data_IF_747992327892
#
_entry.id   IF_747992327892
#
_cell.length_a   1.000
_cell.length_b   1.000
_cell.length_c   1.000
_cell.angle_alpha   90.00
_cell.angle_beta   90.00
_cell.angle_gamma   90.00
#
_symmetry.space_group_name_H-M   'P 1'
#
loop_
_entity.id
_entity.type
_entity.pdbx_description
1 polymer ?
#
# COMPACT_ATOMS: atom_id res chain seq x y z
N UNK A 1 -9.39 -31.86 -12.22
CA UNK A 1 -8.65 -30.44 -12.84
C UNK A 1 -9.35 -29.14 -12.87
N UNK A 2 -8.68 -28.43 -12.45
CA UNK A 2 -9.19 -27.05 -11.88
C UNK A 2 -8.91 -25.63 -12.19
N UNK A 3 -9.18 -24.57 -12.61
CA UNK A 3 -9.00 -23.43 -12.86
C UNK A 3 -9.42 -22.36 -12.23
N UNK A 4 -8.29 -21.99 -11.49
CA UNK A 4 -8.71 -20.69 -10.48
C UNK A 4 -7.78 -19.58 -10.58
N UNK A 5 -8.26 -18.11 -10.14
CA UNK A 5 -7.30 -17.16 -10.31
C UNK A 5 -6.98 -16.93 -8.86
N UNK A 6 -5.35 -16.67 -8.74
CA UNK A 6 -4.97 -16.21 -7.61
C UNK A 6 -4.82 -14.68 -7.79
N UNK A 7 -5.01 -13.81 -6.71
CA UNK A 7 -5.06 -12.41 -6.55
C UNK A 7 -4.93 -12.26 -5.28
N UNK A 8 -3.95 -11.00 -5.02
CA UNK A 8 -3.68 -10.24 -3.73
C UNK A 8 -3.34 -9.03 -3.66
N UNK A 9 -3.26 -8.37 -2.46
CA UNK A 9 -2.88 -6.87 -2.26
C UNK A 9 -3.89 -5.88 -3.82
N UNK A 10 -4.72 -6.26 -2.92
CA UNK A 10 -6.10 -5.24 -4.05
C UNK A 10 -6.18 -3.90 -3.46
N UNK A 11 -6.20 -3.97 -1.69
CA UNK A 11 -5.76 -2.52 -0.94
C UNK A 11 -6.90 -1.51 -0.95
N UNK A 12 -8.22 -2.47 -1.69
CA UNK A 12 -9.72 -0.96 -1.77
C UNK A 12 -9.28 0.22 -0.49
N UNK A 13 -9.45 0.97 -1.19
CA UNK A 13 -9.75 2.64 -0.38
C UNK A 13 -7.89 2.83 0.23
N UNK A 14 -6.85 2.31 -0.49
CA UNK A 14 -5.60 2.92 -0.48
C UNK A 14 -5.27 4.50 -1.05
N UNK A 15 -5.60 4.20 -2.13
CA UNK A 15 -5.79 5.55 -2.77
C UNK A 15 -6.74 6.79 -1.88
N UNK A 16 -6.03 8.23 -1.67
CA UNK A 16 -6.29 9.03 -0.87
C UNK A 16 -7.61 10.18 -2.84
N UNK A 17 -6.68 10.00 -3.53
CA UNK A 17 -6.65 10.86 -4.84
C UNK A 17 -7.78 9.96 -5.39
N UNK A 18 -9.30 10.53 -5.32
CA UNK A 18 -10.41 10.16 -6.13
C UNK A 18 -10.17 9.21 -7.56
N UNK A 19 -9.21 9.95 -8.52
CA UNK A 19 -9.25 9.74 -10.16
C UNK A 19 -8.22 8.21 -9.80
N UNK A 20 -7.42 7.48 -8.65
CA UNK A 20 -6.36 6.94 -8.36
C UNK A 20 -7.20 5.95 -7.93
N UNK A 21 -8.00 6.07 -7.18
CA UNK A 21 -9.45 5.01 -6.15
C UNK A 21 -10.13 4.44 -7.22
N UNK A 22 -10.83 5.74 -8.36
CA UNK A 22 -11.39 4.89 -9.64
C UNK A 22 -11.07 3.99 -10.34
N UNK A 23 -9.98 4.31 -10.72
CA UNK A 23 -8.97 3.20 -11.17
C UNK A 23 -8.40 1.60 -10.72
N UNK A 24 -8.06 2.20 -9.17
CA UNK A 24 -8.30 0.86 -8.77
C UNK A 24 -9.62 0.25 -8.51
N UNK A 25 -10.29 0.03 -8.00
CA UNK A 25 -11.69 -0.08 -8.32
C UNK A 25 -12.23 -0.81 -9.17
N UNK A 26 -11.76 -0.12 -10.99
CA UNK A 26 -11.91 -0.48 -11.93
C UNK A 26 -11.08 -1.59 -12.48
N UNK A 27 -9.90 -1.53 -11.65
CA UNK A 27 -9.15 -2.88 -11.86
C UNK A 27 -9.72 -4.25 -10.99
N UNK A 28 -10.03 -3.83 -10.17
CA UNK A 28 -11.09 -4.79 -9.12
C UNK A 28 -11.65 -5.42 -10.42
N UNK A 29 -12.93 -4.47 -10.73
CA UNK A 29 -13.72 -5.42 -11.58
C UNK A 29 -13.42 -5.72 -12.66
N UNK A 30 -12.24 -5.14 -13.61
CA UNK A 30 -11.69 -6.23 -14.65
C UNK A 30 -11.51 -7.71 -14.37
N UNK A 31 -10.57 -7.50 -12.85
CA UNK A 31 -10.09 -8.96 -12.37
C UNK A 31 -11.45 -9.66 -12.13
N UNK A 32 -12.26 -9.24 -11.69
CA UNK A 32 -13.78 -10.33 -11.38
C UNK A 32 -14.81 -10.40 -12.64
N UNK A 33 -14.60 -9.81 -13.61
CA UNK A 33 -15.07 -9.75 -15.28
C UNK A 33 -13.96 -10.77 -15.76
N UNK A 34 -12.67 -11.02 -15.93
CA UNK A 34 -12.13 -11.57 -16.14
C UNK A 34 -12.28 -13.62 -15.89
N UNK A 35 -12.38 -13.27 -14.46
CA UNK A 35 -12.63 -14.65 -13.53
C UNK A 35 -14.00 -15.32 -14.28
N UNK A 36 -14.70 -14.53 -14.04
CA UNK A 36 -16.53 -14.82 -14.27
C UNK A 36 -16.43 -15.10 -15.85
N UNK A 37 -16.02 -14.17 -16.81
CA UNK A 37 -16.16 -14.57 -18.59
C UNK A 37 -15.42 -15.66 -18.91
N UNK A 38 -14.15 -16.24 -18.10
CA UNK A 38 -13.42 -17.34 -18.73
C UNK A 38 -13.66 -18.78 -17.66
N UNK A 39 -15.26 -18.48 -17.08
CA UNK A 39 -15.09 -19.62 -16.43
C UNK A 39 -14.56 -20.28 -15.07
N UNK A 40 -13.73 -19.68 -14.50
CA UNK A 40 -12.71 -20.30 -14.02
C UNK A 40 -13.70 -20.85 -12.66
N UNK A 41 -13.35 -22.08 -12.14
CA UNK A 41 -13.87 -22.74 -10.83
C UNK A 41 -13.70 -22.15 -9.31
N UNK A 42 -13.18 -21.87 -9.45
CA UNK A 42 -12.70 -20.61 -7.78
C UNK A 42 -12.29 -19.46 -8.39
N UNK A 43 -12.15 -18.32 -7.32
CA UNK A 43 -10.76 -17.31 -6.64
C UNK A 43 -10.59 -17.31 -5.41
N UNK A 44 -8.97 -17.45 -5.77
CA UNK A 44 -8.60 -16.97 -4.14
C UNK A 44 -7.68 -15.72 -3.93
N UNK A 45 -8.09 -15.07 -2.79
CA UNK A 45 -7.07 -13.64 -2.72
C UNK A 45 -6.68 -14.08 -1.34
N UNK A 46 -5.24 -13.80 -1.62
CA UNK A 46 -4.21 -14.26 -0.54
C UNK A 46 -4.02 -12.69 -0.12
N UNK A 47 -4.45 -11.91 0.43
CA UNK A 47 -4.69 -11.09 1.74
C UNK A 47 -4.45 -9.66 0.93
N UNK A 48 -4.74 -8.75 1.96
CA UNK A 48 -4.73 -7.19 1.79
C UNK A 48 -5.90 -7.12 0.87
N UNK A 49 -7.10 -7.12 0.68
CA UNK A 49 -8.34 -6.91 0.27
C UNK A 49 -8.49 -5.28 0.29
N UNK A 50 -8.82 -4.83 1.64
CA UNK A 50 -8.68 -3.65 1.99
C UNK A 50 -7.29 -2.88 2.35
N UNK A 51 -7.10 -2.11 2.32
CA UNK A 51 -5.92 -1.08 2.83
C UNK A 51 -6.18 -0.64 4.37
N UNK A 52 -7.01 -1.26 5.15
CA UNK A 52 -7.33 -1.10 6.49
C UNK A 52 -9.14 -1.81 6.55
N UNK A 53 -8.54 -2.58 7.91
CA UNK A 53 -9.25 -3.08 8.59
C UNK A 53 -10.70 -2.58 8.91
N UNK A 54 -10.84 -1.59 8.73
CA UNK A 54 -11.68 -0.75 8.92
C UNK A 54 -12.13 0.45 8.15
N UNK A 55 -12.69 0.03 6.66
CA UNK A 55 -12.63 0.91 5.23
C UNK A 55 -13.59 1.45 5.44
N UNK A 56 -13.87 2.39 4.78
CA UNK A 56 -14.76 3.87 4.46
C UNK A 56 -16.41 3.20 3.72
N UNK A 57 -17.40 3.30 3.80
CA UNK A 57 -18.55 2.92 3.95
C UNK A 57 -18.45 2.60 2.41
N UNK A 58 -18.41 3.82 1.45
CA UNK A 58 -18.07 3.96 0.07
C UNK A 58 -17.32 2.82 -0.43
N UNK A 59 -16.03 2.53 0.53
CA UNK A 59 -15.20 1.44 -0.28
C UNK A 59 -15.82 0.31 -0.35
N UNK A 60 -16.67 -0.12 0.97
CA UNK A 60 -17.61 -1.09 1.47
C UNK A 60 -18.65 -1.68 0.39
N UNK A 61 -19.39 -0.52 -0.21
CA UNK A 61 -20.23 -0.59 -0.91
C UNK A 61 -19.82 -0.76 -2.29
N UNK A 62 -18.85 -0.31 -2.73
CA UNK A 62 -17.88 -0.78 -4.09
C UNK A 62 -17.43 -2.44 -4.26
N UNK A 63 -16.91 -2.97 -3.12
CA UNK A 63 -16.33 -4.18 -2.42
C UNK A 63 -17.65 -5.10 -2.98
N UNK A 64 -18.90 -5.02 -2.21
CA UNK A 64 -20.25 -5.60 -2.30
C UNK A 64 -20.84 -5.82 -3.88
N UNK A 65 -20.43 -4.35 -4.28
CA UNK A 65 -21.01 -4.95 -5.47
C UNK A 65 -20.50 -6.01 -6.47
N UNK A 66 -18.74 -5.95 -6.28
CA UNK A 66 -18.08 -6.96 -6.84
C UNK A 66 -18.07 -8.45 -6.45
N UNK A 67 -17.94 -8.58 -5.15
CA UNK A 67 -18.66 -9.83 -4.70
C UNK A 67 -19.90 -10.49 -4.66
N UNK A 68 -20.81 -9.67 -4.67
CA UNK A 68 -22.12 -10.14 -5.24
C UNK A 68 -22.24 -10.43 -6.82
N UNK A 69 -21.16 -10.21 -7.59
CA UNK A 69 -21.09 -10.55 -8.98
C UNK A 69 -20.51 -12.48 -8.71
N UNK A 70 -19.26 -12.16 -8.17
CA UNK A 70 -19.15 -13.85 -8.12
C UNK A 70 -20.30 -14.66 -7.31
N UNK A 71 -20.47 -14.45 -6.47
CA UNK A 71 -21.72 -14.61 -5.78
C UNK A 71 -22.64 -15.46 -6.88
N UNK A 72 -23.67 -14.32 -7.75
CA UNK A 72 -24.47 -14.32 -8.69
C UNK A 72 -23.87 -15.21 -10.00
N UNK A 73 -22.85 -15.29 -10.50
CA UNK A 73 -22.19 -16.26 -10.88
C UNK A 73 -21.77 -17.26 -10.43
N UNK A 74 -22.06 -17.75 -9.33
CA UNK A 74 -21.81 -19.18 -8.61
C UNK A 74 -20.29 -19.35 -8.59
N UNK A 75 -19.11 -18.26 -8.65
CA UNK A 75 -18.25 -18.45 -8.76
C UNK A 75 -17.49 -18.10 -7.30
N UNK A 76 -17.23 -19.49 -6.89
CA UNK A 76 -16.82 -19.51 -4.84
C UNK A 76 -15.34 -18.13 -4.62
N UNK A 77 -15.28 -17.54 -3.80
CA UNK A 77 -14.15 -16.72 -3.27
C UNK A 77 -13.95 -17.10 -1.80
N UNK A 78 -12.61 -18.04 -1.97
CA UNK A 78 -11.77 -17.82 -0.57
C UNK A 78 -10.78 -16.97 -0.31
N UNK A 79 -10.39 -16.30 1.07
CA UNK A 79 -10.12 -15.35 1.29
C UNK A 79 -8.93 -15.87 2.60
N UNK A 80 -7.73 -15.03 2.72
CA UNK A 80 -7.36 -15.10 4.17
C UNK A 80 -6.72 -13.18 4.67
N UNK A 81 -6.67 -12.87 5.50
CA UNK A 81 -6.38 -11.78 5.70
C UNK A 81 -5.16 -11.33 5.63
N UNK A 82 -4.75 -10.27 4.63
CA UNK A 82 -3.55 -9.84 4.68
C UNK A 82 -3.63 -8.69 6.18
N UNK A 83 -1.98 -8.02 6.26
CA UNK A 83 -1.70 -7.60 7.01
C UNK A 83 -2.17 -6.19 7.49
N UNK A 84 -2.67 -5.63 6.36
CA UNK A 84 -3.85 -4.81 6.56
C UNK A 84 -5.15 -4.99 6.63
N UNK A 85 -5.53 -5.82 6.55
CA UNK A 85 -7.17 -6.65 6.68
C UNK A 85 -7.22 -6.76 8.21
N UNK A 86 -6.12 -7.38 8.72
CA UNK A 86 -6.28 -7.49 9.94
C UNK A 86 -5.84 -6.96 11.04
N UNK A 87 -6.63 -7.47 12.15
CA UNK A 87 -7.25 -6.70 13.58
C UNK A 87 -7.07 -7.46 14.66
N UNK A 88 -6.46 -6.83 16.20
CA UNK A 88 -5.86 -7.51 17.03
C UNK A 88 -7.23 -8.41 17.70
N UNK A 89 -8.44 -7.39 16.97
CA UNK A 89 -10.06 -7.92 18.22
C UNK A 89 -10.59 -8.68 17.41
N UNK A 90 -9.97 -9.02 16.58
CA UNK A 90 -10.52 -10.37 15.41
C UNK A 90 -12.16 -9.79 14.96
N UNK A 91 -12.35 -8.46 15.08
CA UNK A 91 -12.86 -7.87 14.16
C UNK A 91 -12.63 -7.43 12.74
N UNK A 92 -13.23 -7.91 11.96
CA UNK A 92 -12.47 -7.38 10.01
C UNK A 92 -13.87 -7.34 9.52
N UNK A 93 -13.45 -6.78 8.52
CA UNK A 93 -14.79 -6.86 7.30
C UNK A 93 -14.42 -7.82 6.52
N UNK A 94 -13.60 -8.94 6.34
CA UNK A 94 -13.55 -10.24 6.21
C UNK A 94 -14.80 -11.13 6.65
N UNK A 95 -14.67 -10.62 7.87
CA UNK A 95 -16.25 -11.76 8.53
C UNK A 95 -17.50 -10.93 8.44
N UNK A 96 -17.07 -9.82 7.76
CA UNK A 96 -18.89 -8.96 7.05
C UNK A 96 -18.82 -9.68 6.09
N UNK A 97 -18.38 -10.21 4.95
CA UNK A 97 -18.36 -10.71 3.78
C UNK A 97 -18.58 -12.32 3.66
N UNK A 98 -18.01 -12.75 4.65
CA UNK A 98 -18.00 -14.10 4.78
C UNK A 98 -19.57 -14.88 5.28
N UNK A 99 -19.97 -13.66 6.43
CA UNK A 99 -21.16 -14.15 6.98
C UNK A 99 -22.43 -13.63 6.09
N UNK A 100 -22.28 -12.66 4.78
CA UNK A 100 -23.27 -12.44 3.56
C UNK A 100 -23.34 -13.62 2.88
N UNK A 101 -22.21 -14.24 2.63
CA UNK A 101 -21.86 -15.75 2.14
C UNK A 101 -21.55 -15.07 0.71
N UNK A 102 -20.23 -14.18 0.68
CA UNK A 102 -19.77 -13.71 -0.57
C UNK A 102 -18.55 -14.22 -1.23
N UNK A 103 -18.08 -14.70 0.30
CA UNK A 103 -16.83 -15.71 0.06
C UNK A 103 -16.51 -16.61 1.59
N UNK A 104 -15.47 -17.74 1.34
CA UNK A 104 -15.58 -18.26 2.62
C UNK A 104 -13.79 -17.56 2.59
N UNK A 105 -13.94 -17.55 4.32
CA UNK A 105 -12.23 -17.12 5.19
C UNK A 105 -11.72 -18.82 5.17
N UNK A 106 -10.75 -18.90 4.97
CA UNK A 106 -9.99 -20.43 5.06
C UNK A 106 -9.16 -20.97 5.83
N UNK A 107 -9.03 -19.14 6.77
CA UNK A 107 -8.02 -19.33 7.67
C UNK A 107 -8.69 -20.18 9.27
N UNK A 108 -8.09 -21.45 9.08
CA UNK A 108 -8.96 -22.75 10.24
C UNK A 108 -7.81 -23.35 10.48
N UNK A 109 -7.40 -23.13 11.44
CA UNK A 109 -6.01 -23.58 11.84
C UNK A 109 -5.99 -24.01 13.80
N UNK A 110 -5.56 -24.99 14.27
CA UNK A 110 -5.50 -25.25 15.74
C UNK A 110 -4.25 -25.19 16.14
N UNK A 111 -3.80 -23.91 17.08
CA UNK A 111 -2.71 -23.59 17.70
C UNK A 111 -2.51 -24.01 19.27
N UNK A 112 -1.33 -24.20 19.57
CA UNK A 112 -0.54 -24.87 20.76
C UNK A 112 0.48 -24.30 20.81
N UNK A 113 1.29 -24.03 22.18
CA UNK A 113 2.77 -23.31 22.00
C UNK A 113 3.50 -23.38 21.18
N UNK A 114 3.27 -25.03 20.52
CA UNK A 114 5.12 -25.32 20.30
C UNK A 114 4.19 -25.89 18.07
N UNK A 115 3.03 -25.66 17.86
CA UNK A 115 2.62 -26.31 16.50
C UNK A 115 1.17 -25.62 16.20
N UNK A 116 1.37 -25.37 14.85
CA UNK A 116 0.08 -24.58 14.28
C UNK A 116 -0.49 -25.20 13.41
N UNK A 117 -1.73 -26.11 13.51
CA UNK A 117 -2.06 -27.37 12.43
C UNK A 117 -3.47 -26.29 11.88
N UNK A 118 -2.79 -26.60 10.17
CA UNK A 118 -3.87 -25.97 9.16
C UNK A 118 -4.99 -27.19 8.86
N UNK A 119 -6.05 -26.82 8.92
CA UNK A 119 -6.99 -27.82 8.46
C UNK A 119 -7.84 -27.50 6.62
N UNK A 120 -7.45 -27.95 6.21
CA UNK A 120 -8.29 -27.80 4.63
C UNK A 120 -9.50 -27.24 4.67
N UNK A 121 -9.46 -26.31 3.80
CA UNK A 121 -11.27 -26.27 3.40
C UNK A 121 -10.95 -27.49 1.70
N UNK A 122 -12.51 -28.04 1.69
CA UNK A 122 -12.14 -28.81 0.59
C UNK A 122 -12.72 -27.80 -0.53
N UNK A 123 -12.77 -28.33 -2.28
CA UNK A 123 -13.16 -27.73 -3.14
C UNK A 123 -12.80 -28.79 -4.30
N UNK A 124 -13.97 -28.74 -5.15
CA UNK A 124 -13.60 -29.58 -6.66
C UNK A 124 -11.79 -30.68 -6.69
N UNK A 125 -11.46 -31.10 -5.46
CA UNK A 125 -10.47 -32.38 -5.61
C UNK A 125 -9.23 -31.13 -5.56
N UNK A 126 -9.58 -29.96 -4.59
CA UNK A 126 -8.19 -29.15 -3.99
C UNK A 126 -8.80 -28.56 -2.73
N UNK A 127 -7.72 -29.30 -2.15
CA UNK A 127 -7.19 -28.98 -0.65
C UNK A 127 -6.78 -27.74 -0.31
N UNK A 128 -7.48 -26.33 0.29
CA UNK A 128 -7.10 -24.94 0.29
C UNK A 128 -6.95 -24.63 1.96
N UNK A 129 -5.45 -24.32 2.33
CA UNK A 129 -4.89 -24.23 3.42
C UNK A 129 -4.23 -22.51 3.75
N UNK A 130 -5.18 -22.07 4.96
CA UNK A 130 -4.83 -21.00 5.05
C UNK A 130 -4.09 -20.39 6.09
N UNK A 131 -3.34 -19.07 6.28
CA UNK A 131 -3.05 -18.36 7.38
C UNK A 131 -2.87 -17.32 7.13
N UNK A 132 -2.87 -16.46 7.97
CA UNK A 132 -3.10 -14.50 7.71
C UNK A 132 -1.58 -14.10 8.32
N UNK A 133 -1.67 -12.87 6.89
CA UNK A 133 -0.86 -12.05 7.23
C UNK A 133 -0.99 -11.28 9.02
N UNK A 134 -0.13 -10.97 9.70
CA UNK A 134 0.24 -10.23 10.53
C UNK A 134 0.96 -8.90 10.40
N UNK A 135 0.02 -7.62 11.07
CA UNK A 135 1.21 -6.73 11.41
C UNK A 135 2.38 -7.01 11.74
N UNK A 136 3.17 -6.19 11.53
CA UNK A 136 4.78 -6.00 11.67
C UNK A 136 5.40 -7.36 11.46
N UNK A 137 5.02 -8.09 10.23
CA UNK A 137 5.53 -9.57 10.38
C UNK A 137 5.50 -10.81 11.73
N UNK A 138 4.23 -10.40 12.44
CA UNK A 138 4.41 -11.32 13.41
C UNK A 138 4.17 -12.82 13.12
N UNK A 139 3.66 -13.07 12.21
CA UNK A 139 3.29 -14.71 11.75
C UNK A 139 4.39 -14.91 11.34
N UNK A 140 5.49 -14.69 11.04
CA UNK A 140 7.01 -15.21 10.59
C UNK A 140 7.38 -16.06 11.13
N UNK A 141 6.92 -15.85 12.82
CA UNK A 141 7.64 -17.30 13.46
C UNK A 141 5.87 -18.45 14.15
N UNK A 142 5.26 -17.92 13.87
CA UNK A 142 4.04 -18.80 13.14
C UNK A 142 4.18 -19.80 12.22
N UNK A 143 4.67 -19.08 11.04
CA UNK A 143 4.84 -19.86 9.92
C UNK A 143 6.12 -21.00 10.11
N UNK A 144 7.27 -21.23 10.93
CA UNK A 144 8.45 -21.80 11.16
C UNK A 144 7.60 -23.07 12.01
N UNK A 145 6.23 -22.82 12.52
CA UNK A 145 5.38 -23.90 13.24
C UNK A 145 4.42 -24.75 12.72
N UNK A 146 4.25 -24.46 11.33
CA UNK A 146 2.85 -24.49 11.06
C UNK A 146 2.95 -26.28 10.18
N UNK A 147 2.04 -26.46 9.99
CA UNK A 147 1.81 -28.22 10.02
C UNK A 147 0.65 -28.15 8.95
N UNK A 148 0.52 -28.93 7.87
CA UNK A 148 -0.67 -29.10 7.04
C UNK A 148 -1.35 -30.30 7.28
N UNK A 149 -2.51 -30.41 8.08
CA UNK A 149 -3.67 -31.85 7.57
C UNK A 149 -3.75 -32.45 7.20
N UNK A 150 -3.42 -33.48 6.87
CA UNK A 150 -3.44 -34.79 5.48
C UNK A 150 -4.83 -34.36 4.87
N UNK A 151 -4.54 -34.56 3.64
CA UNK A 151 -5.35 -34.62 2.36
C UNK A 151 -4.78 -35.47 1.36
N UNK A 152 -5.48 -36.66 1.60
CA UNK A 152 -4.35 -37.49 0.34
C UNK A 152 -5.25 -37.46 -0.95
N UNK A 153 -4.86 -37.12 -1.77
CA UNK A 153 -5.16 -37.33 -3.09
C UNK A 153 -5.70 -36.29 -3.93
N UNK A 154 -5.45 -35.07 -2.96
CA UNK A 154 -6.00 -33.82 -3.18
C UNK A 154 -4.90 -32.94 -3.68
N UNK A 155 -4.69 -31.81 -4.49
CA UNK A 155 -3.69 -30.83 -5.12
C UNK A 155 -3.95 -29.84 -3.84
N UNK A 156 -2.82 -29.46 -3.43
CA UNK A 156 -2.38 -28.67 -1.76
C UNK A 156 -2.17 -27.24 -2.30
N UNK A 157 -3.23 -26.23 -1.76
CA UNK A 157 -2.60 -24.86 -2.16
C UNK A 157 -2.78 -24.36 -0.62
N UNK A 158 -1.46 -23.76 -0.49
CA UNK A 158 -1.02 -23.11 0.67
C UNK A 158 -1.15 -21.74 0.55
N UNK A 159 -2.32 -20.97 1.20
CA UNK A 159 -2.77 -19.60 0.97
C UNK A 159 -1.45 -19.34 2.10
N UNK A 160 -0.51 -17.84 1.65
CA UNK A 160 -0.16 -16.99 2.96
C UNK A 160 -0.16 -15.62 2.61
N UNK A 161 -0.06 -15.01 3.36
CA UNK A 161 0.27 -13.01 3.33
C UNK A 161 1.43 -12.74 4.18
N UNK A 162 2.89 -13.13 3.48
CA UNK A 162 3.86 -12.95 3.88
C UNK A 162 5.40 -12.68 3.04
N UNK A 163 6.68 -12.46 3.33
CA UNK A 163 7.50 -12.33 3.12
C UNK A 163 8.20 -13.85 2.85
N UNK A 164 8.85 -14.18 1.74
CA UNK A 164 9.73 -15.24 1.85
C UNK A 164 11.32 -14.69 1.38
N UNK A 165 12.31 -15.51 2.19
CA UNK A 165 14.19 -15.66 1.66
C UNK A 165 14.34 -15.65 0.41
N UNK A 166 13.36 -16.07 -0.81
CA UNK A 166 13.90 -15.76 -2.05
C UNK A 166 13.33 -14.83 -2.80
N UNK A 167 12.25 -14.12 -1.96
CA UNK A 167 11.85 -12.92 -2.77
C UNK A 167 12.05 -11.23 -2.18
N UNK A 168 12.62 -11.85 -0.74
CA UNK A 168 12.79 -10.06 -0.10
C UNK A 168 14.06 -9.47 -0.60
N UNK A 169 14.80 -10.06 -1.38
CA UNK A 169 15.52 -9.00 -1.51
C UNK A 169 16.79 -8.15 -0.95
N UNK A 170 17.00 -7.13 -1.13
CA UNK A 170 17.39 -6.20 0.27
C UNK A 170 16.56 -5.47 0.81
N UNK A 171 15.87 -5.64 1.24
CA UNK A 171 14.64 -5.08 1.93
C UNK A 171 14.63 -5.53 3.37
N UNK A 172 14.83 -4.65 4.43
CA UNK A 172 15.14 -4.80 5.52
C UNK A 172 13.71 -5.38 6.71
N UNK A 173 13.38 -6.40 6.08
CA UNK A 173 12.12 -7.01 6.86
C UNK A 173 12.15 -8.49 6.95
N UNK A 174 11.56 -8.72 7.35
CA UNK A 174 11.85 -9.99 8.11
C UNK A 174 11.05 -11.27 7.16
N UNK A 175 11.39 -12.90 7.18
CA UNK A 175 11.13 -13.50 6.12
C UNK A 175 11.36 -14.91 6.41
N UNK A 176 10.18 -15.84 6.01
CA UNK A 176 10.28 -17.22 6.45
C UNK A 176 10.82 -17.80 5.10
N UNK A 177 11.58 -18.37 5.91
CA UNK A 177 12.64 -19.37 4.91
C UNK A 177 11.94 -20.53 3.94
N UNK A 178 12.16 -20.58 2.50
CA UNK A 178 10.94 -21.59 2.31
C UNK A 178 11.13 -22.93 2.56
N UNK A 179 12.07 -23.62 2.87
CA UNK A 179 12.58 -24.69 3.26
C UNK A 179 11.82 -25.00 4.89
N UNK A 180 11.13 -24.29 5.50
CA UNK A 180 10.27 -24.27 6.75
C UNK A 180 9.23 -24.51 6.35
N UNK A 181 8.89 -24.18 5.32
CA UNK A 181 7.04 -24.36 4.66
C UNK A 181 6.29 -26.00 4.64
N UNK A 182 5.64 -25.96 5.28
CA UNK A 182 5.06 -27.47 4.66
C UNK A 182 4.75 -27.38 3.09
N UNK A 183 5.08 -29.37 2.86
CA UNK A 183 4.99 -29.31 1.38
C UNK A 183 3.35 -29.28 0.62
N UNK A 184 3.14 -27.88 0.13
CA UNK A 184 2.35 -28.06 -1.06
C UNK A 184 2.78 -28.26 -2.76
N UNK A 185 1.51 -28.32 -3.05
CA UNK A 185 1.27 -28.28 -4.73
C UNK A 185 1.77 -27.24 -5.57
N UNK A 186 0.87 -25.65 -4.55
CA UNK A 186 1.11 -24.70 -4.97
C UNK A 186 1.07 -23.75 -3.52
N UNK A 187 1.80 -22.51 -3.76
CA UNK A 187 2.03 -21.66 -2.62
C UNK A 187 1.31 -20.23 -3.25
N UNK A 188 -0.18 -19.65 -2.70
CA UNK A 188 -0.20 -18.53 -2.88
C UNK A 188 0.29 -17.57 -2.28
N UNK A 189 0.75 -16.46 -2.39
CA UNK A 189 1.54 -16.01 -1.85
C UNK A 189 0.81 -14.37 -2.51
N UNK A 190 0.58 -13.33 -0.89
CA UNK A 190 0.51 -11.91 -1.07
C UNK A 190 1.71 -10.83 -0.18
N UNK A 191 1.59 -9.62 -0.14
CA UNK A 191 2.13 -9.24 0.67
C UNK A 191 3.11 -8.23 0.26
N UNK A 192 3.78 -9.18 -1.06
CA UNK A 192 4.91 -8.03 -1.83
C UNK A 192 4.35 -7.79 -3.03
N UNK A 193 4.17 -6.70 -2.77
CA UNK A 193 3.58 -5.93 -4.15
C UNK A 193 4.93 -5.47 -5.43
N UNK A 194 5.31 -7.28 -5.77
CA UNK A 194 6.12 -7.87 -6.94
C UNK A 194 4.93 -8.99 -7.77
N UNK A 195 5.55 -9.05 -8.98
CA UNK A 195 5.55 -10.34 -9.68
C UNK A 195 6.52 -11.12 -9.79
N UNK A 196 6.62 -12.11 -8.64
CA UNK A 196 7.99 -13.19 -8.57
C UNK A 196 7.12 -14.54 -8.26
N UNK A 197 7.76 -15.77 -9.16
CA UNK A 197 7.55 -16.57 -9.48
C UNK A 197 9.34 -17.36 -8.58
N UNK A 198 8.76 -18.16 -8.00
CA UNK A 198 9.81 -19.39 -7.44
C UNK A 198 9.56 -20.98 -7.52
N UNK A 199 9.77 -21.58 -8.10
CA UNK A 199 9.03 -22.55 -8.23
C UNK A 199 7.75 -23.07 -8.65
N UNK A 200 6.89 -23.24 -7.18
CA UNK A 200 5.70 -23.19 -7.11
C UNK A 200 5.09 -21.82 -6.48
N UNK A 201 5.93 -21.15 -5.64
CA UNK A 201 5.53 -19.86 -5.08
C UNK A 201 5.20 -18.66 -6.25
N UNK A 202 4.12 -17.95 -5.78
CA UNK A 202 3.92 -16.97 -6.45
C UNK A 202 3.61 -15.94 -5.84
N UNK A 203 4.16 -14.64 -6.17
CA UNK A 203 3.85 -13.36 -5.96
C UNK A 203 2.64 -12.94 -6.95
N UNK A 204 1.53 -12.96 -6.98
CA UNK A 204 0.71 -11.89 -8.53
C UNK A 204 1.09 -10.47 -8.39
N UNK A 205 1.50 -9.90 -7.86
CA UNK A 205 1.67 -8.36 -7.56
C UNK A 205 0.00 -7.90 -7.28
N UNK A 206 0.19 -6.63 -6.97
CA UNK A 206 -1.22 -6.02 -6.79
C UNK A 206 -2.05 -6.02 -7.76
N UNK A 207 -3.74 -5.87 -7.93
CA UNK A 207 -4.43 -5.01 -8.93
C UNK A 207 -4.24 -4.40 -9.16
N UNK A 208 -3.65 -3.17 -8.91
CA UNK A 208 -3.20 -1.73 -9.21
C UNK A 208 -1.98 -1.56 -8.12
N UNK A 209 -1.50 -0.87 -8.46
CA UNK A 209 -0.76 -0.41 -8.06
C UNK A 209 -0.57 0.91 -6.78
N UNK A 210 -0.18 0.51 -5.80
CA UNK A 210 -1.24 1.08 -4.13
C UNK A 210 -0.51 2.92 -3.68
N UNK A 211 0.73 2.72 -4.54
CA UNK A 211 1.45 4.68 -4.16
C UNK A 211 2.37 4.64 -5.60
N UNK A 212 2.99 5.97 -5.22
CA UNK A 212 3.74 6.32 -6.45
C UNK A 212 4.67 5.58 -6.56
N UNK A 213 5.55 5.19 -5.84
CA UNK A 213 6.67 4.19 -6.40
C UNK A 213 6.36 2.66 -7.13
N UNK A 214 5.40 2.48 -6.70
CA UNK A 214 4.50 1.10 -7.34
C UNK A 214 3.92 1.55 -8.58
N UNK A 215 3.41 2.81 -8.92
CA UNK A 215 3.01 3.16 -10.21
C UNK A 215 4.06 3.69 -11.46
N UNK A 216 5.50 3.57 -10.75
CA UNK A 216 6.61 3.47 -11.68
C UNK A 216 7.47 2.60 -11.77
N UNK A 217 7.57 1.64 -10.71
CA UNK A 217 7.88 0.57 -10.75
C UNK A 217 7.04 -0.40 -11.79
N UNK A 218 5.83 -0.98 -11.44
CA UNK A 218 4.90 -1.76 -11.72
C UNK A 218 4.06 -1.26 -13.26
N UNK A 219 4.00 0.14 -13.13
CA UNK A 219 2.81 0.94 -14.44
C UNK A 219 1.37 0.15 -14.42
N UNK A 220 1.33 -1.33 -14.08
CA UNK A 220 -0.18 -1.67 -13.90
C UNK A 220 -0.35 -3.26 -13.10
N UNK A 221 -1.48 -3.41 -12.57
CA UNK A 221 -1.97 -4.62 -11.65
C UNK A 221 -1.82 -5.87 -12.69
N UNK A 222 -1.69 -6.66 -11.84
CA UNK A 222 -1.94 -8.41 -12.49
C UNK A 222 -2.33 -9.11 -11.61
N UNK A 223 -2.62 -10.53 -12.34
CA UNK A 223 -3.06 -11.56 -11.07
C UNK A 223 -2.78 -12.72 -12.08
N UNK A 224 -2.71 -13.80 -11.68
CA UNK A 224 -2.90 -15.05 -12.28
C UNK A 224 -3.70 -16.28 -12.25
N UNK A 225 -3.95 -16.49 -13.49
CA UNK A 225 -4.77 -17.58 -13.34
C UNK A 225 -3.93 -19.27 -13.83
N UNK A 226 -4.17 -19.86 -12.93
CA UNK A 226 -3.82 -21.40 -12.46
C UNK A 226 -4.35 -22.61 -12.93
N UNK A 227 -3.68 -23.48 -14.14
CA UNK A 227 -4.50 -24.70 -13.95
C UNK A 227 -3.81 -26.14 -13.40
N UNK A 228 -4.25 -26.60 -13.08
CA UNK A 228 -4.50 -27.71 -12.28
C UNK A 228 -3.80 -29.03 -13.03
N UNK A 229 -4.23 -29.34 -14.00
CA UNK A 229 -3.88 -30.35 -15.54
C UNK A 229 -2.92 -30.24 -16.17
N UNK A 230 -2.07 -28.84 -15.78
CA UNK A 230 -0.90 -28.78 -16.62
C UNK A 230 0.21 -28.36 -15.64
N UNK A 231 1.60 -29.09 -15.42
CA UNK A 231 2.55 -28.82 -14.55
C UNK A 231 3.31 -27.60 -14.97
N UNK A 232 2.97 -26.78 -13.53
CA UNK A 232 3.41 -25.47 -13.45
C UNK A 232 2.71 -24.09 -14.99
N UNK A 233 1.17 -24.51 -15.58
CA UNK A 233 0.56 -23.56 -16.10
C UNK A 233 0.25 -22.53 -15.28
N UNK A 234 0.98 -21.28 -14.90
CA UNK A 234 1.01 -20.02 -14.80
C UNK A 234 0.76 -19.08 -15.77
N UNK A 235 -0.81 -18.31 -16.03
CA UNK A 235 -1.04 -17.22 -16.76
C UNK A 235 -1.17 -15.96 -16.15
N UNK A 236 -0.35 -15.23 -16.24
CA UNK A 236 -0.14 -13.82 -16.01
C UNK A 236 -1.78 -13.07 -17.07
N UNK A 237 -2.29 -12.26 -16.02
CA UNK A 237 -3.47 -11.71 -16.33
C UNK A 237 -3.19 -10.31 -15.90
N UNK A 238 -3.02 -9.11 -17.01
CA UNK A 238 -2.19 -7.81 -16.88
C UNK A 238 -3.68 -6.79 -16.80
N UNK A 239 -3.68 -5.88 -15.71
CA UNK A 239 -4.83 -5.41 -15.68
C UNK A 239 -4.19 -3.56 -16.28
N UNK A 240 -4.00 -3.30 -17.70
CA UNK A 240 -3.70 -2.46 -18.04
C UNK A 240 -4.73 -1.36 -18.16
N UNK A 241 -5.17 -0.62 -17.13
CA UNK A 241 -5.97 0.07 -17.19
C UNK A 241 -6.39 1.35 -17.52
N UNK A 242 -4.61 1.80 -17.27
CA UNK A 242 -4.43 2.93 -17.90
C UNK A 242 -2.70 3.38 -17.78
N UNK A 243 -2.42 3.69 -19.05
CA UNK A 243 -1.20 4.26 -19.01
C UNK A 243 -0.39 5.50 -18.17
N UNK A 244 0.82 5.06 -17.77
CA UNK A 244 1.88 5.73 -16.60
C UNK A 244 2.94 6.20 -17.40
N UNK A 245 3.04 7.45 -17.33
CA UNK A 245 4.26 8.54 -17.88
C UNK A 245 4.75 8.83 -16.79
N UNK A 246 5.71 8.38 -16.48
CA UNK A 246 6.83 8.79 -15.63
C UNK A 246 8.19 10.03 -16.04
N UNK A 247 8.01 11.19 -15.65
CA UNK A 247 8.37 12.75 -15.94
C UNK A 247 9.26 12.70 -14.27
N UNK A 248 10.88 12.82 -14.36
CA UNK A 248 11.32 13.20 -13.35
C UNK A 248 12.13 14.16 -14.16
N UNK A 249 12.61 15.28 -12.96
CA UNK A 249 13.24 16.80 -13.51
C UNK A 249 13.75 16.99 -11.94
N UNK A 250 15.16 17.68 -12.05
CA UNK A 250 16.03 18.03 -11.21
C UNK A 250 15.86 19.68 -11.30
N UNK A 251 15.75 20.30 -10.06
CA UNK A 251 15.08 21.72 -9.80
C UNK A 251 16.33 22.38 -9.25
N UNK A 252 16.81 23.15 -9.15
CA UNK A 252 17.91 24.00 -8.70
C UNK A 252 17.65 25.51 -8.54
N UNK A 253 16.68 25.84 -9.33
CA UNK A 253 16.25 27.54 -9.59
C UNK A 253 14.27 27.21 -9.14
N UNK A 254 13.94 27.70 -8.29
CA UNK A 254 12.48 27.57 -7.87
C UNK A 254 11.92 28.48 -9.07
N UNK A 255 12.29 29.85 -9.21
CA UNK A 255 11.93 31.06 -9.92
C UNK A 255 11.35 30.16 -11.67
N UNK A 256 12.10 29.28 -12.03
CA UNK A 256 11.92 28.94 -13.48
C UNK A 256 11.56 27.86 -13.73
N UNK A 257 10.92 27.30 -11.97
CA UNK A 257 10.64 25.71 -12.15
C UNK A 257 9.47 25.36 -13.19
N UNK A 258 8.62 26.06 -12.50
CA UNK A 258 6.91 26.31 -13.16
C UNK A 258 6.76 25.75 -14.80
N UNK A 259 8.09 27.55 -15.43
CA UNK A 259 7.66 26.67 -17.12
C UNK A 259 8.52 25.85 -17.26
N UNK A 260 9.47 25.94 -16.83
CA UNK A 260 10.40 24.16 -17.30
C UNK A 260 9.54 22.89 -16.98
N UNK A 261 8.96 23.02 -16.06
CA UNK A 261 7.92 21.60 -15.71
C UNK A 261 6.88 21.59 -16.80
N UNK A 262 6.19 22.84 -16.68
CA UNK A 262 5.06 22.58 -18.31
C UNK A 262 5.78 22.43 -19.49
N UNK A 263 6.73 22.98 -19.73
CA UNK A 263 7.90 22.41 -21.28
C UNK A 263 7.98 21.04 -21.04
N UNK A 264 8.31 20.35 -20.14
CA UNK A 264 8.49 19.17 -20.27
C UNK A 264 7.40 18.76 -20.60
N UNK A 265 6.34 18.71 -19.94
CA UNK A 265 4.59 18.34 -20.12
C UNK A 265 4.49 18.78 -21.73
N UNK A 266 4.78 19.77 -21.76
CA UNK A 266 4.27 20.30 -23.16
C UNK A 266 5.08 19.37 -24.61
N UNK A 267 6.43 18.59 -24.01
CA UNK A 267 6.99 18.08 -25.10
C UNK A 267 6.56 16.07 -25.17
N UNK A 268 5.68 15.64 -23.94
CA UNK A 268 4.99 14.72 -23.67
C UNK A 268 3.70 14.67 -24.18
N UNK A 269 3.07 12.72 -24.52
CA UNK A 269 2.24 12.66 -24.67
C UNK A 269 1.50 12.31 -23.40
N UNK A 270 0.51 12.69 -22.79
CA UNK A 270 -0.22 12.96 -21.43
C UNK A 270 -1.56 12.23 -21.45
N UNK A 271 -2.04 12.89 -22.97
CA UNK A 271 -3.40 12.67 -22.95
C UNK A 271 -4.50 11.61 -22.58
N UNK A 272 -5.30 11.39 -21.98
CA UNK A 272 -6.39 10.00 -20.85
C UNK A 272 -4.83 9.38 -20.25
N UNK A 273 -3.47 9.53 -19.47
CA UNK A 273 -2.83 9.22 -19.23
C UNK A 273 -2.22 9.96 -17.51
N UNK A 274 -2.36 8.84 -16.67
CA UNK A 274 -1.53 8.90 -15.54
C UNK A 274 -0.03 9.44 -15.38
N UNK A 275 -0.07 10.81 -15.22
CA UNK A 275 1.40 11.95 -15.07
C UNK A 275 1.74 11.28 -13.83
N UNK A 276 3.07 11.04 -13.89
CA UNK A 276 4.13 10.84 -12.13
C UNK A 276 4.87 11.90 -12.64
N UNK A 277 4.85 12.88 -11.79
CA UNK A 277 6.01 14.00 -11.43
C UNK A 277 6.87 14.00 -10.69
N UNK A 278 8.02 13.26 -10.44
CA UNK A 278 9.51 13.58 -9.36
C UNK A 278 9.93 14.91 -9.64
N UNK A 279 9.84 15.93 -8.53
CA UNK A 279 11.16 17.03 -9.03
C UNK A 279 11.73 16.60 -7.62
N UNK A 280 13.12 16.58 -8.35
CA UNK A 280 13.99 16.79 -7.25
C UNK A 280 15.22 17.72 -7.51
N UNK A 281 16.20 18.08 -6.54
CA UNK A 281 17.21 18.36 -6.19
C UNK A 281 17.47 19.42 -5.34
N UNK A 282 18.43 20.90 -5.21
CA UNK A 282 18.80 21.64 -4.68
C UNK A 282 18.45 23.01 -4.43
N UNK A 283 17.46 23.53 -4.42
CA UNK A 283 17.26 25.14 -4.76
C UNK A 283 18.62 26.15 -4.03
N UNK A 284 18.97 26.34 -5.28
CA UNK A 284 20.16 27.36 -4.90
C UNK A 284 19.47 28.83 -4.74
N UNK A 285 18.61 28.81 -5.53
CA UNK A 285 17.53 29.86 -5.62
C UNK A 285 16.11 30.07 -5.60
N UNK A 286 15.49 30.79 -4.50
CA UNK A 286 14.13 30.61 -4.70
C UNK A 286 13.62 29.73 -3.42
N UNK A 287 12.61 29.67 -3.02
CA UNK A 287 11.71 28.72 -2.10
C UNK A 287 11.08 27.79 -2.38
N UNK A 288 10.51 26.81 -1.69
CA UNK A 288 9.58 25.74 -2.67
C UNK A 288 8.27 26.29 -2.95
N UNK A 289 7.78 27.72 -2.15
CA UNK A 289 6.28 28.04 -2.60
C UNK A 289 6.42 28.80 -3.79
N UNK A 290 7.79 29.04 -4.59
CA UNK A 290 7.81 29.79 -5.74
C UNK A 290 7.56 28.98 -6.73
N UNK A 291 7.33 27.54 -6.69
CA UNK A 291 7.12 26.51 -7.51
C UNK A 291 5.90 26.20 -7.63
N UNK A 292 4.73 27.16 -8.76
CA UNK A 292 3.40 26.88 -8.79
C UNK A 292 3.05 25.99 -9.45
N UNK A 293 2.27 24.85 -8.51
CA UNK A 293 2.44 23.52 -8.99
C UNK A 293 0.50 23.52 -9.60
N UNK A 294 -0.19 24.31 -8.73
CA UNK A 294 -1.59 24.47 -9.24
C UNK A 294 -1.42 24.58 -10.42
N UNK A 295 -0.57 26.00 -11.61
CA UNK A 295 -0.60 26.02 -12.97
C UNK A 295 0.05 24.84 -13.65
N UNK A 296 1.25 24.12 -13.06
CA UNK A 296 1.41 22.71 -13.62
C UNK A 296 0.35 21.85 -13.69
N UNK A 297 -0.93 21.29 -12.61
CA UNK A 297 -1.77 20.50 -12.37
C UNK A 297 -2.58 21.22 -13.46
N UNK A 298 -3.28 22.32 -13.53
CA UNK A 298 -3.79 23.45 -14.42
C UNK A 298 -3.57 22.93 -15.84
N UNK A 299 -2.17 23.08 -16.60
CA UNK A 299 -1.80 22.67 -17.33
C UNK A 299 -1.93 21.28 -17.64
N UNK A 300 -1.36 20.44 -16.79
CA UNK A 300 -2.22 18.90 -17.40
C UNK A 300 -3.35 18.49 -17.66
N UNK A 301 -4.29 19.11 -16.81
CA UNK A 301 -5.70 18.93 -17.13
C UNK A 301 -6.18 19.91 -18.48
N UNK A 302 -5.55 20.36 -18.88
CA UNK A 302 -5.58 22.00 -20.24
C UNK A 302 -5.52 20.54 -21.34
N UNK A 303 -4.26 19.80 -21.18
CA UNK A 303 -3.62 18.27 -22.19
C UNK A 303 -4.38 17.48 -21.93
N UNK A 304 -5.62 16.97 -21.22
CA UNK A 304 -6.62 16.14 -21.11
C UNK A 304 -5.49 15.03 -20.25
N UNK A 305 -4.80 15.05 -19.23
CA UNK A 305 -4.10 13.88 -18.76
C UNK A 305 -4.90 13.88 -17.40
N UNK A 306 -5.22 12.63 -17.44
CA UNK A 306 -6.05 11.56 -16.41
C UNK A 306 -6.00 12.33 -14.84
N UNK A 307 -4.99 11.78 -14.49
CA UNK A 307 -3.93 12.74 -13.54
C UNK A 307 -3.21 12.86 -13.16
N UNK A 308 -2.60 13.62 -12.48
CA UNK A 308 -0.79 14.46 -11.99
C UNK A 308 -0.90 13.88 -10.88
N UNK A 309 0.47 12.79 -10.70
CA UNK A 309 0.62 12.76 -9.00
C UNK A 309 1.77 13.17 -9.10
N UNK A 310 1.98 14.23 -8.06
CA UNK A 310 3.36 14.48 -7.75
C UNK A 310 4.06 14.17 -6.64
N UNK A 311 5.16 13.60 -6.92
CA UNK A 311 6.12 13.46 -5.76
C UNK A 311 7.41 14.71 -5.77
N UNK A 312 7.53 15.68 -4.07
CA UNK A 312 8.66 16.22 -3.89
C UNK A 312 9.41 15.94 -2.72
N UNK A 313 9.38 14.84 -2.24
CA UNK A 313 10.38 13.93 -1.31
C UNK A 313 11.77 14.77 -1.40
N UNK A 314 12.74 14.44 -2.86
CA UNK A 314 13.93 15.03 -2.85
C UNK A 314 14.13 15.97 -3.51
N UNK A 315 12.78 17.32 -3.30
CA UNK A 315 13.55 18.38 -3.47
C UNK A 315 13.74 19.11 -2.31
N UNK A 316 14.78 19.18 -1.76
CA UNK A 316 15.62 20.30 -0.87
C UNK A 316 15.76 21.69 -0.76
N UNK A 317 15.42 22.74 -0.09
CA UNK A 317 15.49 23.89 -0.17
C UNK A 317 17.00 24.07 0.78
N UNK A 318 17.92 24.53 0.34
CA UNK A 318 19.05 24.82 1.18
C UNK A 318 18.67 25.33 2.77
N UNK A 319 18.91 24.84 3.80
CA UNK A 319 18.36 24.92 5.16
C UNK A 319 19.36 26.37 5.57
N UNK A 320 18.94 27.07 6.12
CA UNK A 320 18.96 27.92 6.19
C UNK A 320 20.45 28.19 7.90
N UNK A 321 21.54 28.16 7.60
CA UNK A 321 22.87 27.88 8.63
C UNK A 321 22.65 29.59 8.97
N UNK A 322 21.97 29.75 10.34
CA UNK A 322 22.23 30.68 11.54
C UNK A 322 23.21 30.72 12.04
N UNK A 323 24.83 31.80 11.19
CA UNK A 323 25.79 31.65 12.17
C UNK A 323 25.30 32.77 13.30
N UNK A 324 24.93 32.30 14.12
CA UNK A 324 24.66 33.12 15.64
C UNK A 324 25.84 33.01 16.29
N UNK A 325 26.73 34.66 15.92
CA UNK A 325 27.67 35.04 17.52
C UNK A 325 27.19 35.05 18.79
N UNK A 326 27.42 33.84 19.25
CA UNK A 326 26.94 33.92 20.85
C UNK A 326 27.51 34.97 21.45
N UNK A 327 26.74 36.36 22.02
CA UNK A 327 27.45 37.35 22.68
C UNK A 327 26.58 36.41 24.20
N UNK A 328 25.39 36.24 24.29
CA UNK A 328 25.58 35.36 25.76
C UNK A 328 24.91 34.19 25.53
N UNK A 329 25.73 33.15 26.15
CA UNK A 329 25.04 31.57 26.28
C UNK A 329 23.68 31.07 27.17
N UNK A 330 23.51 32.09 27.65
CA UNK A 330 21.96 31.94 28.32
C UNK A 330 20.78 31.77 27.59
N UNK A 331 21.21 32.96 26.56
CA UNK A 331 19.53 33.63 25.74
C UNK A 331 19.97 32.54 24.19
N UNK A 332 20.78 32.16 23.83
CA UNK A 332 20.95 31.24 22.38
C UNK A 332 19.66 31.31 21.64
N UNK A 333 18.83 30.62 21.96
CA UNK A 333 17.65 30.17 21.83
C UNK A 333 16.61 31.59 21.57
N UNK A 334 16.50 32.92 22.02
CA UNK A 334 15.65 33.67 21.85
C UNK A 334 16.58 34.76 20.99
N UNK A 335 18.37 34.73 21.05
CA UNK A 335 18.86 35.53 20.34
C UNK A 335 18.84 35.04 18.27
N UNK A 336 18.37 33.33 18.43
CA UNK A 336 18.07 32.66 17.15
C UNK A 336 16.69 32.90 16.64
N UNK A 337 16.06 33.17 17.52
CA UNK A 337 14.62 33.29 16.92
C UNK A 337 14.50 34.56 16.54
N UNK A 338 15.48 35.50 17.46
CA UNK A 338 15.04 36.95 16.94
C UNK A 338 15.95 37.37 15.16
N UNK A 339 17.20 36.67 15.30
CA UNK A 339 18.13 36.65 14.11
C UNK A 339 16.80 36.14 12.71
N UNK A 340 16.01 34.99 13.27
CA UNK A 340 15.55 33.97 12.47
C UNK A 340 14.31 35.18 11.57
N UNK A 341 13.79 35.86 12.63
CA UNK A 341 12.32 36.72 12.32
C UNK A 341 12.67 37.99 11.83
N UNK A 342 14.23 38.57 12.37
CA UNK A 342 14.35 39.64 11.29
C UNK A 342 14.74 39.31 9.79
N UNK A 343 15.47 38.14 9.70
CA UNK A 343 15.71 37.48 8.11
C UNK A 343 14.61 37.43 7.52
N UNK A 344 13.84 36.76 8.10
CA UNK A 344 12.33 36.28 7.43
C UNK A 344 11.01 36.67 7.97
N UNK A 345 10.44 38.23 7.70
CA UNK A 345 9.38 38.42 8.47
C UNK A 345 8.25 37.72 7.88
N UNK A 346 7.14 37.29 9.34
CA UNK A 346 6.43 36.29 8.96
C UNK A 346 5.46 36.83 10.00
N UNK A 347 4.18 36.50 10.33
CA UNK A 347 3.28 36.66 11.14
C UNK A 347 3.58 35.77 12.17
N UNK A 348 4.03 34.33 11.29
CA UNK A 348 3.88 33.59 12.47
C UNK A 348 5.46 33.25 13.08
N UNK A 349 5.90 34.33 12.90
CA UNK A 349 7.17 34.17 13.86
C UNK A 349 6.99 34.21 15.27
N UNK A 350 5.94 34.87 15.49
CA UNK A 350 5.33 35.52 17.20
C UNK A 350 5.38 33.90 17.20
N UNK A 351 4.38 32.69 16.78
CA UNK A 351 4.51 31.57 17.68
C UNK A 351 5.36 30.54 17.97
N UNK A 352 6.63 31.14 17.40
CA UNK A 352 7.67 30.07 17.35
C UNK A 352 7.92 29.58 18.80
N UNK A 353 8.09 30.92 19.73
CA UNK A 353 8.83 30.20 21.25
C UNK A 353 7.39 29.92 21.74
N UNK A 354 6.27 29.84 21.28
CA UNK A 354 5.06 29.48 21.72
C UNK A 354 5.23 27.79 21.28
N UNK A 355 5.27 27.41 20.37
CA UNK A 355 5.51 26.03 19.36
C UNK A 355 6.85 25.15 20.13
N UNK A 356 7.60 26.21 20.56
CA UNK A 356 8.98 24.98 21.09
C UNK A 356 8.40 24.82 22.29
N UNK A 357 8.11 25.94 23.09
CA UNK A 357 7.61 25.71 24.53
C UNK A 357 6.66 23.88 24.69
N UNK A 358 5.59 24.54 23.54
CA UNK A 358 4.73 23.01 23.61
C UNK A 358 5.25 21.31 23.38
N UNK A 359 6.36 21.91 21.90
CA UNK A 359 7.00 20.72 21.34
C UNK A 359 8.16 20.37 22.66
N UNK A 360 8.77 21.11 23.45
CA UNK A 360 9.49 20.39 25.08
C UNK A 360 8.51 19.16 25.77
N UNK A 361 6.98 19.63 25.87
CA UNK A 361 6.79 18.92 26.84
C UNK A 361 6.70 17.62 26.62
N UNK A 362 7.39 17.09 27.95
CA UNK A 362 8.25 15.32 28.12
C UNK A 362 6.46 14.63 28.61
N UNK A 363 6.86 13.12 27.87
CA UNK A 363 5.88 12.22 28.24
C UNK A 363 6.03 11.86 29.50
N UNK A 364 5.21 11.50 30.35
CA UNK A 364 4.27 11.31 31.56
C UNK A 364 5.21 9.86 32.09
N UNK A 365 5.48 9.20 33.12
CA UNK A 365 5.53 8.26 33.21
C UNK A 365 4.92 6.92 32.96
N UNK A 366 3.68 7.27 33.56
CA UNK A 366 1.95 6.51 33.33
C UNK A 366 1.45 6.82 32.17
N UNK A 367 2.06 7.65 31.14
CA UNK A 367 1.04 7.94 30.17
C UNK A 367 1.17 6.83 28.76
N UNK A 368 0.13 6.64 27.77
CA UNK A 368 0.59 6.21 26.77
C UNK A 368 0.72 6.91 25.34
N UNK A 369 1.58 6.28 24.78
CA UNK A 369 1.98 7.24 23.60
C UNK A 369 0.51 7.78 23.02
N UNK A 370 -0.61 6.99 22.63
CA UNK A 370 -1.47 7.39 22.10
C UNK A 370 -1.97 8.98 22.75
N UNK A 371 -1.86 8.61 23.82
CA UNK A 371 -2.03 10.39 24.92
C UNK A 371 -1.14 10.92 25.11
N UNK A 372 -0.27 10.70 25.07
CA UNK A 372 0.59 11.64 24.97
C UNK A 372 1.29 12.61 23.29
N UNK A 373 0.99 11.29 22.52
CA UNK A 373 0.86 12.14 20.86
C UNK A 373 -0.23 13.05 21.11
N UNK A 374 -1.50 12.65 21.49
CA UNK A 374 -2.82 13.63 21.22
C UNK A 374 -2.77 14.87 21.85
N UNK A 375 -2.02 14.37 23.63
CA UNK A 375 -1.88 15.88 23.85
C UNK A 375 -0.86 16.74 23.60
N UNK A 376 0.04 16.90 22.97
CA UNK A 376 0.97 17.64 22.00
C UNK A 376 0.36 18.25 21.15
N UNK A 377 -0.29 16.90 20.77
CA UNK A 377 -0.86 17.82 19.22
C UNK A 377 -2.48 18.81 19.45
N UNK A 378 -2.91 18.61 20.47
CA UNK A 378 -3.91 19.31 21.02
C UNK A 378 -3.33 20.49 21.70
N UNK A 379 -1.96 20.76 22.68
CA UNK A 379 -1.74 21.68 22.92
C UNK A 379 -1.43 22.56 21.33
N UNK A 380 -0.46 22.13 21.00
CA UNK A 380 -0.16 22.81 19.48
C UNK A 380 -1.41 23.38 18.42
N UNK A 381 -1.94 23.05 18.90
CA UNK A 381 -3.27 22.95 17.60
C UNK A 381 -4.03 24.92 18.60
N UNK A 382 -3.79 24.86 19.49
CA UNK A 382 -4.46 26.12 20.27
C UNK A 382 -3.34 27.25 20.10
N UNK A 383 -2.07 26.51 20.28
CA UNK A 383 -1.08 27.88 19.50
C UNK A 383 -1.40 28.22 18.22
N UNK A 384 -1.20 27.13 17.31
CA UNK A 384 -1.68 27.40 15.73
C UNK A 384 -3.07 28.20 15.67
N UNK A 385 -4.12 28.43 17.07
CA UNK A 385 -5.25 28.75 16.86
C UNK A 385 -6.87 28.29 15.62
N UNK A 386 -5.98 26.70 15.24
CA UNK A 386 -6.52 25.94 14.55
C UNK A 386 -7.92 24.77 14.97
#
# INVERSE_FOLDING_TARGET
MVRFAHIADIHLGGWKQQPLQDLNFQSFKKAVDVCINEKLDFVIIAGDLFDSAYPDIEILKKTFAEFKRFKDARLPCFIIAGSHDYSVSGKTFLDVLEKAGFCKNIENFEETENSIVINPTIHEGVALYGYPGKKSSLEINDLRKIKLNDSPGMFKILMLHTTIDKAKGTLPIDSIEVDMLPKADYYALGHLHIDFQYDNLVYPGPIFPNNFQELEDLKYGSFYIVDTSLNNSLRKVELKIKEVVPISIEITNATFATEKIISLLDKKDINDKIVLLRVSGELESGKNSDIKFSQIEEFAKQKNAYFLLRNTHDLKSKEFELEVEIKNPENIEEEAINLYSEKNPSDFNKLISQLMNTLQIEKQEDEKNETFEKRLLDESKKVLRF
#
